data_IF_694298480755
#
_entry.id   IF_694298480755
#
_cell.length_a   1.000
_cell.length_b   1.000
_cell.length_c   1.000
_cell.angle_alpha   90.00
_cell.angle_beta   90.00
_cell.angle_gamma   90.00
#
_symmetry.space_group_name_H-M   'P 1'
#
loop_
_entity.id
_entity.type
_entity.pdbx_description
1 polymer ?
#
# COMPACT_ATOMS: atom_id res chain seq x y z
N UNK A 1 -14.10 7.06 -20.19
CA UNK A 1 -15.05 5.39 -19.58
C UNK A 1 -15.17 4.93 -18.42
N UNK A 2 -15.33 4.78 -17.19
CA UNK A 2 -15.68 4.53 -16.15
C UNK A 2 -15.95 2.58 -16.33
N UNK A 3 -14.96 2.21 -15.52
CA UNK A 3 -14.40 0.83 -14.98
C UNK A 3 -15.86 -0.02 -15.30
N UNK A 4 -16.57 -0.11 -14.27
CA UNK A 4 -18.22 -0.41 -14.44
C UNK A 4 -18.30 -1.26 -15.85
N UNK A 5 -18.36 0.54 -17.05
CA UNK A 5 -19.01 0.88 -18.45
C UNK A 5 -17.62 -0.26 -19.15
N UNK A 6 -16.52 -0.29 -19.06
CA UNK A 6 -15.56 -1.18 -19.67
C UNK A 6 -15.65 -2.34 -19.51
N UNK A 7 -15.95 -2.82 -17.91
CA UNK A 7 -15.99 -4.53 -17.90
C UNK A 7 -17.73 -4.96 -18.73
N UNK A 8 -18.26 -4.11 -18.58
CA UNK A 8 -19.83 -4.20 -19.85
C UNK A 8 -19.86 -4.47 -21.03
N UNK A 9 -18.68 -3.40 -21.46
CA UNK A 9 -18.38 -3.45 -22.85
C UNK A 9 -17.14 -4.80 -23.52
N UNK A 10 -16.44 -5.29 -22.25
CA UNK A 10 -15.79 -6.67 -21.99
C UNK A 10 -16.53 -7.48 -21.81
N UNK A 11 -17.54 -7.72 -21.59
CA UNK A 11 -18.80 -8.67 -21.28
C UNK A 11 -19.18 -9.13 -22.21
N UNK A 12 -19.83 -7.82 -23.32
CA UNK A 12 -20.80 -7.95 -24.19
C UNK A 12 -19.86 -8.40 -25.62
N UNK A 13 -18.92 -8.14 -26.08
CA UNK A 13 -17.85 -8.52 -26.18
C UNK A 13 -17.99 -10.23 -26.63
N UNK A 14 -17.43 -10.48 -25.75
CA UNK A 14 -17.45 -11.92 -25.18
C UNK A 14 -18.34 -12.80 -25.28
N UNK A 15 -19.57 -12.54 -24.88
CA UNK A 15 -20.97 -12.74 -25.59
C UNK A 15 -21.49 -12.90 -26.80
N UNK A 16 -20.83 -11.81 -27.80
CA UNK A 16 -21.28 -11.83 -28.96
C UNK A 16 -20.13 -12.30 -30.06
N UNK A 17 -19.10 -12.51 -29.78
CA UNK A 17 -17.99 -13.34 -30.06
C UNK A 17 -17.76 -14.74 -29.65
N UNK A 18 -18.43 -15.66 -28.92
CA UNK A 18 -18.23 -16.76 -28.67
C UNK A 18 -17.77 -17.63 -29.71
N UNK A 19 -17.18 -17.57 -30.81
CA UNK A 19 -16.81 -18.39 -31.39
C UNK A 19 -15.51 -18.76 -31.68
N UNK A 20 -14.60 -20.36 -31.25
CA UNK A 20 -13.96 -20.57 -30.16
C UNK A 20 -12.48 -20.23 -31.23
N UNK A 21 -12.70 -19.78 -32.46
CA UNK A 21 -11.84 -19.85 -33.70
C UNK A 21 -11.16 -18.46 -33.71
N UNK A 22 -11.58 -17.15 -32.98
CA UNK A 22 -11.51 -15.68 -33.52
C UNK A 22 -10.13 -15.76 -32.15
N UNK A 23 -9.05 -15.12 -32.64
CA UNK A 23 -7.29 -14.83 -31.99
C UNK A 23 -7.83 -13.99 -30.64
N UNK A 24 -8.83 -12.55 -31.12
CA UNK A 24 -9.33 -12.07 -30.12
C UNK A 24 -10.38 -12.19 -28.83
N UNK A 25 -10.82 -13.13 -29.13
CA UNK A 25 -12.17 -13.94 -28.55
C UNK A 25 -11.02 -14.72 -27.30
N UNK A 26 -10.00 -15.63 -28.09
CA UNK A 26 -8.89 -16.28 -27.49
C UNK A 26 -8.15 -15.22 -26.22
N UNK A 27 -7.50 -14.37 -27.25
CA UNK A 27 -6.96 -13.10 -25.71
C UNK A 27 -7.96 -12.83 -24.77
N UNK A 28 -9.23 -12.80 -25.47
CA UNK A 28 -9.59 -11.80 -23.60
C UNK A 28 -10.38 -12.68 -23.22
N UNK A 29 -10.84 -14.32 -23.44
CA UNK A 29 -11.12 -15.64 -22.70
C UNK A 29 -10.27 -15.49 -21.55
N UNK A 30 -8.53 -15.61 -22.10
CA UNK A 30 -7.48 -16.47 -21.01
C UNK A 30 -7.29 -15.52 -19.88
N UNK A 31 -7.23 -13.79 -20.32
CA UNK A 31 -7.06 -12.78 -19.64
C UNK A 31 -8.49 -12.54 -18.88
N UNK A 32 -9.10 -12.80 -19.17
CA UNK A 32 -10.41 -12.44 -18.93
C UNK A 32 -9.94 -12.45 -16.52
N UNK A 33 -9.58 -13.43 -16.14
CA UNK A 33 -9.77 -13.77 -14.95
C UNK A 33 -8.70 -12.52 -14.49
N UNK A 34 -8.04 -11.91 -14.84
CA UNK A 34 -7.07 -11.28 -14.80
C UNK A 34 -7.57 -10.03 -14.91
N UNK A 35 -8.29 -9.54 -15.92
CA UNK A 35 -8.96 -8.14 -16.13
C UNK A 35 -9.77 -8.16 -14.92
N UNK A 36 -10.74 -9.21 -14.31
CA UNK A 36 -11.48 -9.36 -13.25
C UNK A 36 -11.15 -8.85 -12.06
N UNK A 37 -9.81 -9.38 -11.65
CA UNK A 37 -9.00 -9.42 -10.89
C UNK A 37 -8.56 -8.04 -10.35
N UNK A 38 -8.01 -7.68 -11.39
CA UNK A 38 -7.56 -6.24 -11.52
C UNK A 38 -8.53 -5.03 -11.08
N UNK A 39 -9.95 -5.39 -12.09
CA UNK A 39 -10.77 -3.97 -11.88
C UNK A 39 -11.09 -4.06 -9.87
N UNK A 40 -11.33 -5.57 -9.17
CA UNK A 40 -12.07 -5.70 -8.13
C UNK A 40 -10.77 -5.10 -7.49
N UNK A 41 -9.99 -4.77 -7.64
CA UNK A 41 -8.78 -3.98 -6.80
C UNK A 41 -8.51 -2.36 -6.85
N UNK A 42 -9.44 -1.87 -7.58
CA UNK A 42 -9.54 -0.52 -8.28
C UNK A 42 -9.90 0.15 -7.09
N UNK A 43 -9.75 1.03 -6.12
CA UNK A 43 -10.11 1.59 -5.40
C UNK A 43 -10.52 3.46 -4.89
N UNK A 44 -10.34 3.34 -5.79
CA UNK A 44 -9.51 5.43 -6.21
C UNK A 44 -10.26 5.96 -6.48
N UNK A 45 -10.82 7.31 -6.45
CA UNK A 45 -11.33 8.56 -6.65
C UNK A 45 -10.07 9.32 -7.35
N UNK A 46 -10.24 8.76 -8.85
CA UNK A 46 -9.02 9.36 -9.89
C UNK A 46 -9.07 10.89 -9.83
N UNK A 47 -8.09 11.61 -9.88
CA UNK A 47 -7.84 12.66 -10.14
C UNK A 47 -7.95 12.93 -11.98
N UNK A 48 -8.99 13.55 -12.66
CA UNK A 48 -9.01 13.90 -13.97
C UNK A 48 -7.83 14.32 -14.65
N UNK A 49 -7.28 15.00 -14.15
CA UNK A 49 -6.00 15.85 -15.05
C UNK A 49 -4.61 14.75 -14.71
N UNK A 50 -4.70 13.62 -13.74
CA UNK A 50 -3.21 12.66 -13.66
C UNK A 50 -3.63 11.61 -14.83
N UNK A 51 -5.19 11.11 -14.42
CA UNK A 51 -5.57 10.52 -16.26
C UNK A 51 -5.31 10.50 -16.90
N UNK A 52 -5.37 12.33 -17.40
CA UNK A 52 -5.53 12.04 -18.63
C UNK A 52 -4.50 12.24 -18.94
N UNK A 53 -3.14 12.68 -18.35
CA UNK A 53 -1.24 12.54 -18.81
C UNK A 53 -1.00 11.25 -18.79
N UNK A 54 -1.76 10.12 -17.84
CA UNK A 54 -1.31 8.58 -18.04
C UNK A 54 -1.74 8.10 -19.35
N UNK A 55 -3.39 8.54 -19.57
CA UNK A 55 -3.88 8.19 -21.03
C UNK A 55 -2.81 8.52 -22.14
N UNK A 56 -2.90 10.02 -22.24
CA UNK A 56 -1.67 10.12 -23.11
C UNK A 56 -0.19 9.43 -23.30
N UNK A 57 0.59 9.07 -22.02
CA UNK A 57 1.54 8.26 -21.75
C UNK A 57 1.42 7.36 -22.76
N UNK A 58 0.31 6.08 -22.39
CA UNK A 58 -0.15 5.00 -22.51
C UNK A 58 -0.42 4.80 -24.17
N UNK A 59 -1.18 5.78 -24.77
CA UNK A 59 -1.62 6.25 -25.83
C UNK A 59 -0.09 6.46 -26.82
N UNK A 60 0.70 7.14 -26.27
CA UNK A 60 1.93 7.32 -27.71
C UNK A 60 3.10 6.06 -27.41
N UNK A 61 3.05 5.28 -26.43
CA UNK A 61 3.57 4.05 -26.08
C UNK A 61 3.16 2.54 -26.85
N UNK A 62 1.74 3.24 -27.50
CA UNK A 62 0.79 2.20 -28.18
C UNK A 62 0.18 1.01 -26.96
N UNK A 63 0.28 1.42 -25.26
CA UNK A 63 0.01 1.14 -24.37
C UNK A 63 0.84 -0.44 -24.06
N UNK A 64 2.03 -0.74 -24.16
CA UNK A 64 2.94 -0.93 -24.25
C UNK A 64 3.52 -0.09 -22.67
N UNK A 65 3.30 -0.43 -21.59
CA UNK A 65 4.10 -0.04 -20.13
C UNK A 65 5.10 -0.28 -19.71
N UNK A 66 5.82 -0.09 -19.48
CA UNK A 66 7.27 0.03 -18.99
C UNK A 66 7.61 1.04 -17.72
N UNK A 67 7.88 1.04 -16.87
CA UNK A 67 8.62 1.94 -15.53
C UNK A 67 8.96 3.46 -15.93
N UNK A 68 10.43 2.84 -16.94
CA UNK A 68 11.58 3.71 -17.94
C UNK A 68 10.55 4.51 -18.77
N UNK A 69 9.68 4.12 -19.32
CA UNK A 69 9.29 5.06 -20.70
C UNK A 69 8.01 6.07 -19.65
N UNK A 70 7.52 5.17 -18.79
CA UNK A 70 6.64 6.39 -17.64
C UNK A 70 7.32 7.55 -16.98
N UNK A 71 8.41 6.73 -16.82
CA UNK A 71 9.55 8.30 -15.82
C UNK A 71 9.99 9.57 -17.55
N UNK A 72 10.28 8.41 -18.27
CA UNK A 72 11.08 9.69 -19.58
C UNK A 72 9.88 10.54 -20.10
N UNK A 73 8.79 10.05 -20.13
CA UNK A 73 7.50 10.86 -20.78
C UNK A 73 6.86 11.56 -19.59
N UNK A 74 7.18 11.46 -18.25
CA UNK A 74 7.14 12.91 -16.97
C UNK A 74 7.48 13.51 -16.69
N UNK A 75 8.93 13.03 -17.21
CA UNK A 75 9.79 13.87 -17.09
C UNK A 75 9.90 14.99 -18.00
N UNK A 76 10.00 14.60 -19.54
CA UNK A 76 10.05 14.73 -20.76
C UNK A 76 9.08 16.29 -20.84
N UNK A 77 8.11 16.22 -20.44
CA UNK A 77 6.79 16.97 -20.35
C UNK A 77 7.10 18.44 -18.96
N UNK A 78 8.38 17.79 -17.83
CA UNK A 78 8.72 18.44 -16.73
C UNK A 78 7.59 18.48 -15.17
N UNK A 79 6.52 17.08 -15.34
CA UNK A 79 5.47 16.67 -14.68
C UNK A 79 6.09 16.04 -13.82
N UNK A 80 5.47 16.72 -12.28
CA UNK A 80 6.02 15.75 -11.09
C UNK A 80 4.48 15.43 -10.45
N UNK A 81 4.82 14.03 -9.88
CA UNK A 81 3.89 13.55 -9.10
C UNK A 81 3.78 13.50 -7.18
N UNK A 82 2.48 13.95 -6.62
CA UNK A 82 2.77 14.12 -5.35
C UNK A 82 2.68 12.40 -4.84
N UNK A 83 3.07 12.24 -3.54
CA UNK A 83 2.93 10.93 -2.75
C UNK A 83 1.83 10.08 -2.71
N UNK A 84 0.98 10.84 -2.92
CA UNK A 84 -0.51 10.17 -2.76
C UNK A 84 -0.50 10.10 -4.20
N UNK A 85 -0.22 10.66 -5.71
CA UNK A 85 -0.56 10.87 -6.30
C UNK A 85 0.12 8.68 -7.38
N UNK A 86 1.49 8.89 -6.64
CA UNK A 86 2.53 7.83 -7.21
C UNK A 86 1.96 6.41 -6.24
N UNK A 87 1.34 6.80 -5.26
CA UNK A 87 0.39 5.36 -4.53
C UNK A 87 -0.79 4.70 -5.57
N UNK A 88 -1.39 5.75 -5.91
CA UNK A 88 -2.65 5.48 -6.80
C UNK A 88 -2.01 5.09 -8.46
N UNK A 89 -0.71 5.08 -8.62
CA UNK A 89 0.04 5.24 -10.13
C UNK A 89 -0.79 3.51 -10.75
N UNK A 90 -0.53 2.80 -9.52
CA UNK A 90 -0.77 1.41 -10.17
C UNK A 90 -2.04 1.07 -10.69
N UNK A 91 -2.98 1.78 -9.67
CA UNK A 91 -4.58 1.68 -10.23
C UNK A 91 -4.97 2.57 -10.92
N UNK A 92 -4.17 3.62 -11.45
CA UNK A 92 -4.67 4.47 -12.20
C UNK A 92 -4.64 3.95 -13.48
N UNK A 93 -3.32 3.20 -13.95
CA UNK A 93 -2.15 2.53 -15.12
C UNK A 93 -3.84 1.47 -15.49
N UNK A 94 -3.69 0.33 -14.34
CA UNK A 94 -4.80 -0.49 -14.49
C UNK A 94 -6.09 -0.08 -15.19
N UNK A 95 -6.65 1.26 -14.68
CA UNK A 95 -7.95 1.31 -15.42
C UNK A 95 -7.51 1.83 -16.76
N UNK A 96 -6.83 2.85 -17.12
CA UNK A 96 -6.25 3.09 -18.63
C UNK A 96 -6.38 2.11 -19.14
N UNK A 97 -5.53 1.10 -19.06
CA UNK A 97 -5.56 0.13 -19.82
C UNK A 97 -6.27 -0.99 -20.08
N UNK A 98 -6.85 -1.38 -18.79
CA UNK A 98 -8.84 -1.96 -18.97
C UNK A 98 -9.90 -1.30 -19.52
N UNK A 99 -9.61 0.17 -20.18
CA UNK A 99 -10.33 0.88 -20.57
C UNK A 99 -10.27 0.76 -22.01
N UNK A 100 -8.90 0.61 -22.58
CA UNK A 100 -8.26 0.83 -23.66
C UNK A 100 -8.54 -0.04 -24.13
N UNK A 101 -8.41 -2.03 -23.47
CA UNK A 101 -9.41 -3.19 -23.80
C UNK A 101 -10.80 -2.83 -24.56
N UNK A 102 -11.50 -2.10 -23.11
CA UNK A 102 -13.11 -1.85 -23.70
C UNK A 102 -13.43 -1.28 -24.93
N UNK A 103 -12.56 -0.13 -25.41
CA UNK A 103 -12.64 0.70 -25.95
C UNK A 103 -12.39 -0.27 -27.41
N UNK A 104 -11.77 -1.18 -27.56
CA UNK A 104 -11.08 -1.68 -28.61
C UNK A 104 -12.70 -3.09 -29.05
N UNK A 105 -12.62 -3.57 -27.85
CA UNK A 105 -13.65 -4.23 -27.56
C UNK A 105 -15.22 -3.77 -28.45
N UNK A 106 -15.41 -2.29 -27.95
CA UNK A 106 -16.76 -1.47 -28.48
C UNK A 106 -16.35 -0.76 -30.22
N UNK A 107 -15.31 -1.04 -30.27
CA UNK A 107 -14.58 -1.09 -32.14
C UNK A 107 -15.25 -2.11 -32.59
N UNK A 108 -14.60 -2.89 -32.62
CA UNK A 108 -14.85 -4.33 -32.61
C UNK A 108 -16.71 -4.53 -33.26
N UNK A 109 -17.10 -4.56 -31.86
CA UNK A 109 -18.51 -4.23 -32.18
C UNK A 109 -19.40 -3.72 -33.49
N UNK A 110 -19.33 -2.15 -33.08
CA UNK A 110 -19.72 -1.18 -34.21
C UNK A 110 -19.50 -1.37 -35.43
N UNK A 111 -17.90 -1.54 -35.59
CA UNK A 111 -17.78 -1.43 -37.13
C UNK A 111 -16.59 -2.92 -37.73
N UNK A 112 -16.76 -3.51 -37.21
CA UNK A 112 -15.83 -5.02 -37.03
C UNK A 112 -14.37 -4.76 -37.51
N UNK A 113 -13.64 -3.50 -36.87
CA UNK A 113 -12.45 -3.37 -37.05
C UNK A 113 -12.35 -2.77 -35.63
N UNK A 114 -11.41 -3.28 -35.03
CA UNK A 114 -10.64 -3.11 -33.87
C UNK A 114 -9.29 -3.50 -34.31
N UNK A 115 -8.12 -3.16 -33.33
CA UNK A 115 -6.95 -3.21 -33.08
C UNK A 115 -6.16 -4.22 -31.76
N UNK A 116 -6.02 -5.69 -32.66
CA UNK A 116 -5.76 -6.51 -32.06
C UNK A 116 -4.10 -6.52 -31.14
N UNK A 117 -3.80 -5.83 -31.93
CA UNK A 117 -2.40 -5.75 -31.32
C UNK A 117 -2.79 -4.68 -29.98
N UNK A 118 -3.34 -3.18 -30.29
CA UNK A 118 -3.32 -2.79 -29.13
C UNK A 118 -4.32 -3.65 -27.67
N UNK A 119 -5.30 -4.30 -28.08
CA UNK A 119 -5.67 -5.08 -27.27
C UNK A 119 -4.54 -6.27 -26.56
N UNK A 120 -3.62 -6.59 -27.16
CA UNK A 120 -2.40 -7.38 -26.89
C UNK A 120 -1.30 -7.02 -26.19
N UNK A 121 -0.89 -5.76 -26.69
CA UNK A 121 -0.30 -4.80 -25.64
C UNK A 121 -1.09 -4.57 -24.42
N UNK A 122 -2.22 -4.20 -24.30
CA UNK A 122 -2.72 -3.28 -23.13
C UNK A 122 -2.84 -4.62 -22.06
N UNK A 123 -3.47 -5.96 -22.63
CA UNK A 123 -3.41 -6.87 -21.77
C UNK A 123 -1.96 -7.58 -21.08
N UNK A 124 -0.70 -7.50 -22.09
CA UNK A 124 0.34 -7.98 -21.72
C UNK A 124 1.08 -6.74 -20.49
N UNK A 125 0.68 -5.87 -20.91
CA UNK A 125 1.17 -4.81 -19.98
C UNK A 125 0.01 -4.31 -18.59
N UNK A 126 -0.74 -5.30 -18.30
CA UNK A 126 -2.07 -5.68 -17.39
C UNK A 126 -0.97 -6.63 -16.64
N UNK A 127 -0.09 -7.40 -17.22
CA UNK A 127 0.05 -8.64 -16.51
C UNK A 127 1.53 -8.47 -16.38
N UNK A 128 2.13 -7.01 -16.64
CA UNK A 128 3.51 -6.43 -15.97
C UNK A 128 3.30 -5.45 -14.88
N UNK A 129 2.25 -5.37 -14.74
CA UNK A 129 2.14 -4.61 -14.19
C UNK A 129 2.48 -4.54 -12.09
N UNK A 130 2.50 -5.93 -11.92
CA UNK A 130 3.02 -6.22 -10.24
C UNK A 130 4.54 -5.78 -10.25
N UNK A 131 5.41 -5.59 -11.57
CA UNK A 131 6.60 -5.65 -12.04
C UNK A 131 7.03 -3.51 -11.72
N UNK A 132 5.86 -3.18 -11.39
CA UNK A 132 6.21 -1.59 -11.43
C UNK A 132 6.78 -1.43 -10.27
N UNK A 133 8.31 -0.57 -10.63
CA UNK A 133 9.20 -0.15 -9.32
C UNK A 133 8.77 0.79 -8.81
N UNK A 134 8.21 0.60 -7.97
CA UNK A 134 7.60 1.97 -7.43
C UNK A 134 8.59 3.47 -6.85
N UNK A 135 9.56 2.69 -6.17
CA UNK A 135 10.31 3.14 -5.68
C UNK A 135 11.52 4.39 -6.62
N UNK A 136 11.43 3.49 -7.71
CA UNK A 136 11.89 4.24 -8.95
C UNK A 136 11.24 5.40 -9.45
N UNK A 137 10.00 5.34 -9.42
CA UNK A 137 8.86 6.15 -9.98
C UNK A 137 9.00 7.42 -8.71
N UNK A 138 9.32 7.13 -7.41
CA UNK A 138 9.36 7.96 -6.25
C UNK A 138 10.46 9.03 -6.50
N UNK A 139 11.61 8.24 -6.61
CA UNK A 139 12.95 9.20 -6.95
C UNK A 139 12.83 9.83 -8.20
N UNK A 140 12.36 9.51 -9.00
CA UNK A 140 12.28 10.29 -10.45
C UNK A 140 11.91 11.12 -10.85
N UNK A 141 9.88 11.19 -10.45
CA UNK A 141 8.92 11.79 -10.23
C UNK A 141 8.20 12.89 -9.15
N UNK A 142 8.66 12.54 -7.99
CA UNK A 142 8.09 12.85 -6.42
C UNK A 142 9.41 13.81 -5.77
N UNK A 143 8.80 14.97 -6.06
CA UNK A 143 9.71 16.33 -5.33
C UNK A 143 9.96 16.14 -4.14
N UNK A 144 9.03 15.83 -3.43
CA UNK A 144 8.77 15.37 -1.35
C UNK A 144 9.83 14.14 -1.48
N UNK A 145 10.34 13.23 -2.00
CA UNK A 145 11.32 12.65 -2.20
C UNK A 145 12.90 12.81 -1.90
N UNK A 146 12.97 13.90 -2.72
CA UNK A 146 14.10 14.23 -2.63
C UNK A 146 14.41 15.25 -1.56
N UNK A 147 13.62 15.92 -1.22
CA UNK A 147 13.86 16.49 0.40
C UNK A 147 13.86 15.28 1.49
N UNK A 148 12.78 14.27 1.22
CA UNK A 148 13.08 13.30 2.04
C UNK A 148 14.83 12.73 2.53
N UNK A 149 15.48 12.40 1.06
CA UNK A 149 16.34 12.02 1.06
C UNK A 149 17.77 12.68 1.74
N UNK A 150 17.57 14.23 2.06
CA UNK A 150 17.89 14.91 3.04
C UNK A 150 18.12 14.95 4.09
N UNK A 151 17.05 13.80 4.79
CA UNK A 151 16.49 13.33 6.31
C UNK A 151 17.53 12.12 6.38
N UNK A 152 18.55 12.01 7.07
CA UNK A 152 19.28 10.85 7.56
C UNK A 152 18.65 9.80 8.08
N UNK A 153 17.37 9.79 8.99
CA UNK A 153 17.01 8.59 9.61
C UNK A 153 15.78 8.29 8.38
N UNK A 154 15.54 9.13 7.37
CA UNK A 154 14.75 8.39 5.92
C UNK A 154 15.67 7.57 5.13
N UNK A 155 16.96 8.64 4.51
CA UNK A 155 17.97 7.68 3.65
C UNK A 155 18.59 6.58 3.75
N UNK A 156 19.28 6.17 5.22
CA UNK A 156 18.96 5.16 6.18
C UNK A 156 18.11 3.76 6.04
N UNK A 157 17.15 4.25 5.95
CA UNK A 157 15.78 3.67 6.10
C UNK A 157 15.23 2.46 5.02
N UNK A 158 14.84 1.28 5.73
CA UNK A 158 14.10 -0.05 5.02
C UNK A 158 13.05 0.73 4.24
N UNK A 159 12.85 0.40 2.62
CA UNK A 159 11.63 0.46 2.26
C UNK A 159 10.49 0.62 2.83
N UNK A 160 10.03 -0.34 3.97
CA UNK A 160 9.00 -0.60 4.80
C UNK A 160 8.94 0.87 5.91
N UNK A 161 9.99 1.60 6.36
CA UNK A 161 10.20 2.60 6.82
C UNK A 161 9.91 3.51 6.18
N UNK A 162 10.50 3.98 5.17
CA UNK A 162 10.07 5.13 4.12
C UNK A 162 8.97 5.44 3.51
N UNK A 163 7.80 4.18 3.60
CA UNK A 163 6.52 4.07 3.49
C UNK A 163 5.63 4.40 4.42
N UNK A 164 5.79 4.51 5.94
CA UNK A 164 5.65 4.74 7.32
C UNK A 164 5.46 6.49 6.91
N UNK A 165 6.75 6.97 6.72
CA UNK A 165 7.13 8.61 6.39
C UNK A 165 5.82 9.04 5.22
N UNK A 166 6.38 8.36 3.99
CA UNK A 166 5.73 9.19 3.05
C UNK A 166 3.85 8.92 3.19
N UNK A 167 3.30 8.12 4.12
CA UNK A 167 1.86 8.11 4.55
C UNK A 167 1.72 9.06 5.60
N UNK A 168 2.60 9.06 6.49
CA UNK A 168 2.42 10.01 7.53
C UNK A 168 2.28 11.74 6.86
N UNK A 169 3.32 11.71 6.02
CA UNK A 169 3.25 13.16 5.20
C UNK A 169 1.68 13.41 4.64
N UNK A 170 0.91 12.47 3.91
CA UNK A 170 -0.13 12.15 2.96
C UNK A 170 -0.93 12.65 4.20
N UNK A 171 -0.57 11.99 5.75
CA UNK A 171 -2.08 12.33 6.49
C UNK A 171 -1.77 13.68 7.20
N UNK A 172 -0.98 14.37 7.13
CA UNK A 172 -0.35 15.55 7.78
C UNK A 172 -0.99 17.07 6.64
N UNK A 173 -0.58 16.40 5.42
CA UNK A 173 -1.18 17.35 4.45
C UNK A 173 -2.08 17.53 4.33
N UNK A 174 -3.13 16.06 3.88
CA UNK A 174 -4.49 16.13 4.03
C UNK A 174 -5.10 16.79 5.14
N UNK A 175 -4.61 17.06 6.41
CA UNK A 175 -5.14 17.39 7.73
C UNK A 175 -5.40 18.70 7.38
N UNK A 176 -3.90 19.52 7.32
CA UNK A 176 -3.42 20.96 7.32
C UNK A 176 -4.31 21.90 5.46
N UNK A 177 -4.39 20.76 4.96
CA UNK A 177 -4.97 21.00 3.31
C UNK A 177 -3.84 22.05 2.67
N UNK A 178 -2.64 21.31 2.97
CA UNK A 178 -1.40 22.41 2.74
C UNK A 178 -1.11 21.02 1.42
N UNK A 179 -0.24 21.67 0.66
CA UNK A 179 1.00 20.85 -0.47
C UNK A 179 1.78 20.18 -0.04
N UNK A 180 2.10 18.81 -0.12
CA UNK A 180 2.92 17.85 0.84
C UNK A 180 4.18 18.37 0.75
N UNK A 181 5.11 18.89 -0.19
CA UNK A 181 6.20 19.42 -0.69
C UNK A 181 6.40 21.18 0.47
N UNK A 182 5.46 21.89 0.37
CA UNK A 182 5.29 23.14 0.89
C UNK A 182 5.54 22.31 2.55
N UNK A 183 4.67 21.25 2.77
CA UNK A 183 5.11 21.60 4.24
C UNK A 183 6.00 20.68 4.80
N UNK A 184 6.43 20.11 3.90
CA UNK A 184 8.02 19.10 3.95
C UNK A 184 9.03 20.01 3.74
N UNK A 185 8.99 20.69 3.21
CA UNK A 185 10.26 21.99 3.17
C UNK A 185 10.13 23.00 4.29
N UNK A 186 8.67 23.40 4.86
CA UNK A 186 8.79 24.22 6.38
C UNK A 186 9.07 23.13 7.80
N UNK A 187 8.71 21.82 7.28
CA UNK A 187 9.11 20.93 8.45
C UNK A 187 10.39 21.11 8.64
N UNK A 188 11.25 20.85 7.68
CA UNK A 188 12.37 20.40 7.36
C UNK A 188 13.49 21.53 7.69
N UNK A 189 12.63 22.70 7.36
CA UNK A 189 13.38 24.27 7.84
C UNK A 189 13.39 24.50 9.52
N UNK A 190 12.27 24.22 10.49
CA UNK A 190 12.01 24.21 11.79
C UNK A 190 12.34 23.32 12.55
N UNK A 191 12.42 22.16 12.44
CA UNK A 191 12.99 21.02 13.18
C UNK A 191 14.31 20.10 13.13
N UNK A 192 15.24 20.83 12.11
CA UNK A 192 16.31 20.04 11.96
C UNK A 192 16.30 18.60 12.02
N UNK A 193 17.34 17.39 11.09
CA UNK A 193 16.99 16.32 10.66
C UNK A 193 16.34 15.26 11.74
N UNK A 194 16.84 15.52 12.64
CA UNK A 194 16.24 14.68 14.05
C UNK A 194 14.70 14.46 14.69
N UNK A 195 14.47 15.84 14.20
CA UNK A 195 13.03 16.17 14.95
C UNK A 195 12.09 16.16 13.66
N UNK A 196 11.83 16.13 12.50
CA UNK A 196 11.44 15.53 11.71
C UNK A 196 10.50 14.54 11.99
N UNK A 197 11.24 13.54 12.00
CA UNK A 197 10.63 12.37 11.65
C UNK A 197 9.46 11.85 13.28
N UNK A 198 10.33 12.57 14.45
CA UNK A 198 8.84 13.10 15.50
C UNK A 198 7.54 13.37 15.15
N UNK A 199 7.84 14.32 13.85
CA UNK A 199 6.72 14.91 14.14
C UNK A 199 5.68 14.69 13.00
N UNK A 200 6.65 13.62 11.85
CA UNK A 200 5.59 12.95 11.17
C UNK A 200 4.96 11.54 11.79
N UNK A 201 5.60 11.38 12.60
CA UNK A 201 4.83 9.63 13.37
C UNK A 201 4.02 10.68 14.37
N UNK A 202 2.60 9.73 14.04
CA UNK A 202 1.61 9.57 14.98
C UNK A 202 2.14 9.23 15.84
N UNK A 203 2.38 10.32 16.75
CA UNK A 203 2.55 10.22 18.71
C UNK A 203 1.05 10.56 19.23
N UNK A 204 0.25 9.73 18.54
CA UNK A 204 -1.31 9.58 19.63
C UNK A 204 -0.85 9.10 20.59
N UNK A 205 -0.65 9.37 21.54
CA UNK A 205 -0.95 8.83 22.67
C UNK A 205 -2.29 7.84 23.53
N UNK A 206 -3.40 8.94 22.45
CA UNK A 206 -5.27 8.94 22.80
C UNK A 206 -5.16 7.54 22.72
N UNK A 207 -4.74 6.53 22.01
CA UNK A 207 -4.96 5.11 22.33
C UNK A 207 -4.37 4.40 23.27
N UNK A 208 -3.62 5.06 23.61
CA UNK A 208 -3.31 3.97 24.99
C UNK A 208 -3.81 4.61 26.21
N UNK A 209 -3.95 6.17 26.32
CA UNK A 209 -4.78 6.95 27.72
C UNK A 209 -6.14 5.83 27.48
N UNK A 210 -6.91 5.90 26.55
CA UNK A 210 -8.42 5.52 26.51
C UNK A 210 -8.47 3.62 26.54
N UNK A 211 -7.18 3.11 26.45
CA UNK A 211 -6.84 1.91 26.67
C UNK A 211 -6.64 1.49 28.13
N UNK A 212 -6.02 2.36 28.85
CA UNK A 212 -5.68 2.78 30.47
C UNK A 212 -7.07 2.90 31.12
N UNK A 213 -7.36 4.00 30.67
CA UNK A 213 -8.70 4.63 31.50
C UNK A 213 -10.13 3.53 31.39
N UNK A 214 -10.46 2.74 30.02
CA UNK A 214 -11.05 1.79 29.97
C UNK A 214 -11.00 0.56 30.78
N UNK A 215 -9.78 -0.21 30.22
CA UNK A 215 -9.63 -1.05 31.41
C UNK A 215 -9.73 -1.22 32.85
N UNK A 216 -9.54 0.22 33.68
CA UNK A 216 -9.20 0.10 34.71
C UNK A 216 -10.78 0.55 34.96
N UNK A 217 -11.50 1.17 34.64
CA UNK A 217 -12.99 1.54 34.86
C UNK A 217 -13.99 -0.03 34.66
N UNK A 218 -13.58 -0.67 33.82
CA UNK A 218 -14.14 -1.98 33.56
C UNK A 218 -13.94 -2.79 34.76
N UNK A 219 -12.51 -2.88 34.88
CA UNK A 219 -12.13 -3.71 36.18
C UNK A 219 -12.57 -3.07 37.63
N UNK A 220 -12.41 -1.83 37.81
CA UNK A 220 -13.30 -1.23 38.98
C UNK A 220 -15.02 -1.64 38.68
N UNK A 221 -15.59 -1.61 38.23
CA UNK A 221 -16.86 -1.79 37.63
C UNK A 221 -17.23 -3.19 38.23
N UNK A 222 -16.18 -4.22 37.63
CA UNK A 222 -16.63 -5.46 38.04
C UNK A 222 -16.31 -6.26 39.08
N UNK A 223 -14.96 -5.59 39.84
CA UNK A 223 -14.90 -5.89 40.96
C UNK A 223 -15.87 -4.88 42.19
N UNK A 224 -16.79 -3.82 41.79
CA UNK A 224 -17.88 -3.74 42.43
C UNK A 224 -18.88 -4.10 42.60
N UNK A 225 -19.27 -4.98 41.47
CA UNK A 225 -20.33 -5.68 41.44
C UNK A 225 -20.48 -7.22 42.12
N UNK A 226 -18.67 -7.93 41.82
CA UNK A 226 -18.32 -8.70 42.95
C UNK A 226 -18.67 -8.57 44.41
N UNK A 227 -18.19 -7.29 44.47
CA UNK A 227 -18.48 -7.17 45.87
C UNK A 227 -19.93 -6.94 46.76
N UNK A 228 -20.59 -5.89 45.97
CA UNK A 228 -22.18 -6.52 45.96
C UNK A 228 -22.96 -7.65 45.98
N UNK A 229 -22.49 -8.94 45.29
CA UNK A 229 -22.61 -9.94 45.21
C UNK A 229 -21.75 -10.91 46.37
N UNK A 230 -20.99 -10.90 46.64
CA UNK A 230 -20.35 -11.77 47.61
C UNK A 230 -19.20 -11.45 48.82
N UNK A 231 -19.59 -9.94 48.75
CA UNK A 231 -18.91 -9.36 50.16
C UNK A 231 -17.56 -9.29 50.12
N UNK A 232 -17.41 -9.90 51.32
CA UNK A 232 -15.72 -9.79 51.57
C UNK A 232 -14.67 -10.58 50.74
N UNK A 233 -15.83 -12.33 50.25
CA UNK A 233 -15.59 -12.94 49.42
C UNK A 233 -15.12 -12.70 48.66
N UNK A 234 -15.01 -11.54 47.82
CA UNK A 234 -14.75 -10.86 46.32
C UNK A 234 -13.18 -10.26 46.48
N UNK A 235 -12.46 -10.02 47.48
CA UNK A 235 -11.55 -9.53 47.45
C UNK A 235 -10.36 -10.45 47.41
N UNK A 236 -10.19 -11.72 46.90
CA UNK A 236 -9.65 -13.23 46.58
C UNK A 236 -9.93 -12.98 44.67
N UNK A 237 -10.82 -12.42 44.66
CA UNK A 237 -11.25 -12.70 43.21
C UNK A 237 -10.98 -11.29 42.33
N UNK A 238 -10.54 -10.01 42.95
CA UNK A 238 -10.08 -9.22 42.71
C UNK A 238 -8.85 -9.05 41.80
N UNK A 239 -7.90 -9.94 42.10
CA UNK A 239 -6.38 -10.31 41.14
C UNK A 239 -6.85 -10.69 40.31
N UNK A 240 -7.35 -12.12 40.24
CA UNK A 240 -8.00 -13.03 38.96
C UNK A 240 -8.76 -12.32 37.95
N UNK A 241 -9.79 -11.02 38.84
CA UNK A 241 -11.29 -10.73 37.63
C UNK A 241 -9.88 -9.33 36.84
N UNK A 242 -9.15 -8.84 37.78
CA UNK A 242 -8.24 -7.32 37.00
C UNK A 242 -7.43 -8.16 35.97
N UNK A 243 -6.94 -9.39 36.12
CA UNK A 243 -5.72 -10.03 35.08
C UNK A 243 -6.79 -10.65 33.93
N UNK A 244 -8.18 -10.79 34.05
CA UNK A 244 -9.14 -11.55 33.21
C UNK A 244 -9.69 -10.12 31.98
N UNK A 245 -9.62 -8.61 33.07
CA UNK A 245 -10.25 -8.24 32.13
C UNK A 245 -8.68 -7.34 31.19
N UNK A 246 -8.02 -7.40 31.69
CA UNK A 246 -6.62 -6.84 31.29
C UNK A 246 -6.18 -7.56 29.65
N UNK A 247 -6.27 -8.98 30.31
CA UNK A 247 -6.18 -9.72 28.65
C UNK A 247 -7.06 -10.14 27.88
N UNK A 248 -8.70 -9.73 28.00
CA UNK A 248 -9.94 -8.95 27.11
C UNK A 248 -9.23 -8.09 26.37
N UNK A 249 -9.32 -7.25 27.11
CA UNK A 249 -8.56 -5.97 27.10
C UNK A 249 -7.21 -5.58 25.75
N UNK A 250 -6.21 -6.48 25.92
CA UNK A 250 -4.81 -7.14 25.31
C UNK A 250 -5.48 -7.32 23.95
N UNK A 251 -6.14 -8.44 23.93
CA UNK A 251 -7.00 -9.06 23.27
C UNK A 251 -7.82 -8.28 21.73
N UNK A 252 -8.69 -7.37 22.72
CA UNK A 252 -9.76 -6.29 21.69
C UNK A 252 -8.55 -5.26 21.34
N UNK A 253 -7.59 -4.36 21.90
CA UNK A 253 -6.69 -3.22 21.53
C UNK A 253 -5.54 -3.90 20.37
N UNK A 254 -5.45 -5.43 20.36
CA UNK A 254 -4.55 -5.69 19.66
C UNK A 254 -5.04 -5.84 18.24
N UNK A 255 -6.44 -6.03 17.89
CA UNK A 255 -7.24 -5.81 17.00
C UNK A 255 -7.73 -4.34 16.18
N UNK A 256 -8.07 -4.27 16.77
CA UNK A 256 -8.70 -2.18 16.62
C UNK A 256 -7.11 -1.39 16.66
N UNK A 257 -6.24 -1.32 17.54
CA UNK A 257 -4.75 -0.73 17.32
C UNK A 257 -3.73 -1.65 16.18
N UNK A 258 -3.46 -0.17 14.80
CA UNK A 258 -2.44 -1.21 13.97
C UNK A 258 -1.02 -0.63 14.24
N UNK A 259 -0.69 -1.13 15.48
CA UNK A 259 0.53 -0.64 15.52
C UNK A 259 1.72 -0.98 14.10
N UNK A 260 2.36 0.49 14.53
CA UNK A 260 2.91 1.18 13.36
C UNK A 260 4.04 0.16 13.74
N UNK A 261 5.23 -0.40 12.25
CA UNK A 261 6.30 -1.01 12.72
C UNK A 261 7.29 -0.25 13.15
N UNK A 262 8.33 -0.73 13.98
CA UNK A 262 9.61 0.21 14.17
C UNK A 262 10.57 0.52 13.16
N UNK A 263 10.88 1.04 13.20
CA UNK A 263 11.68 1.94 11.84
C UNK A 263 13.29 1.01 12.29
N UNK A 264 13.42 0.77 10.91
CA UNK A 264 14.58 -0.41 10.45
C UNK A 264 15.37 0.16 9.78
N UNK A 265 16.24 0.19 9.83
CA UNK A 265 17.45 0.58 9.12
C UNK A 265 17.75 -0.35 7.99
N UNK A 266 18.05 -0.12 6.90
CA UNK A 266 18.44 -0.63 5.35
C UNK A 266 19.48 -1.68 5.79
N UNK A 267 19.26 -3.18 5.50
CA UNK A 267 20.84 -4.20 5.72
C UNK A 267 21.94 -3.60 5.02
N UNK A 268 22.09 -3.28 3.92
CA UNK A 268 23.12 -2.75 3.13
C UNK A 268 23.83 -1.52 3.97
N UNK A 269 23.26 -0.47 5.25
CA UNK A 269 23.81 0.51 5.57
C UNK A 269 23.89 0.44 7.01
N UNK A 270 24.20 -0.93 7.67
CA UNK A 270 24.53 -1.11 8.53
C UNK A 270 25.93 -0.80 8.80
N UNK A 271 26.25 0.74 10.09
CA UNK A 271 27.70 0.49 10.46
C UNK A 271 28.31 -0.41 10.42
N UNK A 272 29.42 -0.81 10.31
CA UNK A 272 30.35 -1.74 10.88
C UNK A 272 30.44 -1.68 12.37
N UNK A 273 30.39 -0.70 13.33
CA UNK A 273 30.21 -0.07 14.52
C UNK A 273 28.83 -0.61 15.36
N UNK A 274 28.07 -0.86 14.92
CA UNK A 274 26.43 -1.42 15.03
C UNK A 274 25.83 -3.29 14.70
N UNK A 275 27.15 -3.89 14.90
CA UNK A 275 27.61 -5.31 14.10
C UNK A 275 26.35 -5.79 15.54
N UNK A 276 24.92 -5.84 15.41
CA UNK A 276 23.91 -7.04 16.59
C UNK A 276 23.70 -8.49 15.92
N UNK A 277 24.72 -8.72 17.15
CA UNK A 277 24.29 -10.58 17.11
C UNK A 277 22.43 -10.78 17.52
N UNK A 278 22.24 -11.31 16.37
CA UNK A 278 20.99 -12.13 16.53
C UNK A 278 21.00 -13.04 17.12
N UNK A 279 20.25 -13.19 18.71
CA UNK A 279 20.55 -14.74 18.86
C UNK A 279 18.95 -15.05 19.06
N UNK A 280 18.40 -16.39 17.51
CA UNK A 280 17.35 -17.00 17.73
C UNK A 280 17.47 -18.02 18.57
N UNK A 281 16.94 -18.04 19.77
CA UNK A 281 16.43 -19.38 20.67
C UNK A 281 15.32 -20.12 19.99
N UNK A 282 15.95 -21.15 18.93
CA UNK A 282 14.95 -22.53 18.48
C UNK A 282 15.30 -23.64 19.08
N UNK A 283 13.94 -24.10 20.00
CA UNK A 283 13.98 -25.53 20.69
C UNK A 283 14.44 -26.56 19.04
N UNK A 284 15.89 -27.04 19.53
CA UNK A 284 16.22 -27.87 18.20
C UNK A 284 15.77 -29.20 18.90
N UNK A 285 14.85 -30.16 18.63
CA UNK A 285 14.15 -31.80 18.78
C UNK A 285 14.73 -32.54 18.14
N UNK A 286 16.14 -32.54 17.69
CA UNK A 286 16.98 -33.61 17.18
C UNK A 286 16.71 -34.71 16.38
N UNK A 287 16.35 -34.51 15.18
CA UNK A 287 16.19 -35.03 14.05
C UNK A 287 16.12 -34.37 12.60
N UNK A 288 15.79 -35.07 11.61
CA UNK A 288 15.81 -34.59 10.08
C UNK A 288 15.33 -33.45 9.57
N UNK A 289 14.47 -32.93 10.40
CA UNK A 289 13.72 -31.65 10.11
C UNK A 289 14.30 -30.13 10.93
N UNK A 290 15.65 -30.54 10.88
CA UNK A 290 16.47 -29.50 11.74
C UNK A 290 17.30 -28.52 10.40
N UNK A 291 16.97 -29.29 9.65
CA UNK A 291 18.10 -28.87 8.38
C UNK A 291 17.19 -27.77 7.96
N UNK A 292 16.23 -27.78 7.62
CA UNK A 292 15.62 -26.91 7.00
C UNK A 292 14.95 -25.79 7.54
N UNK A 293 15.41 -25.85 9.10
CA UNK A 293 15.68 -24.44 10.11
C UNK A 293 16.69 -23.85 9.58
N UNK A 294 18.27 -24.19 9.38
CA UNK A 294 19.27 -23.53 9.23
C UNK A 294 19.38 -22.79 7.27
N UNK A 295 18.71 -23.69 6.56
CA UNK A 295 18.23 -23.13 5.27
C UNK A 295 17.71 -21.84 5.06
N UNK A 296 16.85 -21.93 6.60
CA UNK A 296 15.54 -20.48 6.00
C UNK A 296 16.17 -19.38 6.77
N UNK A 297 17.21 -19.35 7.49
CA UNK A 297 18.18 -18.59 8.34
C UNK A 297 19.21 -18.09 7.46
N UNK A 298 19.38 -18.73 6.32
CA UNK A 298 20.74 -18.42 5.81
C UNK A 298 20.11 -17.31 4.65
N UNK A 299 19.05 -17.71 4.44
CA UNK A 299 17.92 -16.43 3.56
C UNK A 299 17.85 -15.26 3.84
#
# INVERSE_FOLDING_TARGET
>A
MTVKKAYGAITRFFRAYSLPESSEYTLISDNLYLIKQRIGGVRTKNDKAEKLRLERCLRREGYVFSTENLISFYTSHGWTLETAEVYRLSDNICTSLVCAVAEECDRFMKNGRGSTLRMRSAIESLRRLPELEINEVFSALCPTETLFMKVKGFADGDDATREVYREALIRCARRRREDECVLLSRMTEQCGDGRLLALIAPHSHLPAVMYYLLTTVLAVAVSAFSFLMWGWLSLFAVLPVFEAVCSLGDFVFSRIVKTTPPLRLSPEKLPCERETLVVITTLLFGGDKDDGIFERLEE
#
